data_IF_634606584034
#
_entry.id   IF_634606584034
#
_cell.length_a   1.000
_cell.length_b   1.000
_cell.length_c   1.000
_cell.angle_alpha   90.00
_cell.angle_beta   90.00
_cell.angle_gamma   90.00
#
_symmetry.space_group_name_H-M   'P 1'
#
loop_
_entity.id
_entity.type
_entity.pdbx_description
1 polymer ?
#
# COMPACT_ATOMS: atom_id res chain seq x y z
N UNK A 1 23.24 -12.64 -14.82
CA UNK A 1 22.75 -12.19 -15.51
C UNK A 1 21.43 -12.34 -15.97
N UNK A 2 20.88 -13.45 -16.10
CA UNK A 2 19.65 -13.14 -15.96
C UNK A 2 18.28 -11.91 -14.86
N UNK A 3 19.08 -11.97 -13.85
CA UNK A 3 18.68 -11.14 -12.41
C UNK A 3 18.75 -9.86 -12.69
N UNK A 4 19.78 -9.62 -12.74
CA UNK A 4 20.71 -8.29 -12.86
C UNK A 4 19.59 -7.26 -14.55
N UNK A 5 19.74 -7.93 -15.64
CA UNK A 5 19.02 -7.79 -16.41
C UNK A 5 17.27 -6.94 -15.94
N UNK A 6 16.93 -7.88 -15.24
CA UNK A 6 15.43 -7.64 -14.51
C UNK A 6 15.19 -6.58 -13.54
N UNK A 7 16.52 -6.51 -13.14
CA UNK A 7 16.99 -5.19 -12.11
C UNK A 7 17.07 -4.12 -12.70
N UNK A 8 17.47 -3.73 -13.96
CA UNK A 8 18.23 -2.45 -14.50
C UNK A 8 17.39 -2.37 -15.72
N UNK A 9 16.19 -3.10 -15.99
CA UNK A 9 14.62 -2.58 -16.95
C UNK A 9 13.58 -1.48 -15.93
N UNK A 10 13.55 -1.71 -15.01
CA UNK A 10 12.73 -0.82 -14.30
C UNK A 10 13.84 0.75 -13.82
N UNK A 11 14.85 0.62 -13.50
CA UNK A 11 15.55 1.46 -13.35
C UNK A 11 15.67 2.47 -14.58
N UNK A 12 16.16 1.85 -15.93
CA UNK A 12 16.08 2.74 -16.96
C UNK A 12 15.10 3.22 -17.14
N UNK A 13 13.51 2.15 -16.81
CA UNK A 13 12.46 3.24 -17.32
C UNK A 13 11.91 4.50 -16.39
N UNK A 14 12.10 3.82 -15.14
CA UNK A 14 12.69 5.96 -14.20
C UNK A 14 12.97 6.63 -14.57
N UNK A 15 14.13 6.07 -14.91
CA UNK A 15 15.24 7.57 -15.19
C UNK A 15 14.67 8.17 -16.86
N UNK A 16 14.49 7.09 -17.61
CA UNK A 16 13.63 8.03 -18.76
C UNK A 16 12.46 8.79 -18.96
N UNK A 17 11.55 8.02 -17.91
CA UNK A 17 9.93 8.34 -17.50
C UNK A 17 10.18 9.95 -17.01
N UNK A 18 11.29 10.30 -15.95
CA UNK A 18 11.35 11.58 -15.51
C UNK A 18 12.08 12.55 -16.21
N UNK A 19 13.13 11.76 -17.12
CA UNK A 19 13.82 12.36 -17.74
C UNK A 19 12.72 13.27 -18.97
N UNK A 20 11.88 12.54 -19.70
CA UNK A 20 11.11 12.81 -20.54
C UNK A 20 10.20 13.61 -20.18
N UNK A 21 9.69 13.77 -18.74
CA UNK A 21 8.76 14.58 -18.25
C UNK A 21 9.41 15.98 -18.12
N UNK A 22 10.96 15.84 -17.49
CA UNK A 22 11.39 17.21 -17.43
C UNK A 22 11.57 17.59 -18.67
N UNK A 23 12.00 17.33 -19.93
CA UNK A 23 12.19 17.71 -21.40
C UNK A 23 10.52 18.63 -21.54
N UNK A 24 9.29 17.99 -21.07
CA UNK A 24 8.05 18.42 -21.33
C UNK A 24 7.75 19.80 -20.52
N UNK A 25 8.80 20.36 -19.66
CA UNK A 25 8.55 21.91 -18.77
C UNK A 25 10.07 22.87 -19.03
N UNK A 26 10.98 22.00 -19.35
CA UNK A 26 12.89 22.16 -19.59
C UNK A 26 12.92 22.27 -21.23
N UNK A 27 13.51 23.22 -21.79
CA UNK A 27 14.08 22.81 -23.20
C UNK A 27 15.70 22.66 -23.00
N UNK A 28 16.18 22.10 -21.72
CA UNK A 28 17.50 21.82 -21.29
C UNK A 28 17.41 20.61 -21.20
N UNK A 29 17.90 20.00 -22.05
CA UNK A 29 18.96 18.32 -21.59
C UNK A 29 19.49 18.18 -20.93
N UNK A 30 20.07 19.06 -20.37
CA UNK A 30 20.65 19.13 -19.40
C UNK A 30 20.32 19.23 -17.80
N UNK A 31 19.24 19.89 -18.02
CA UNK A 31 18.48 20.03 -17.11
C UNK A 31 17.72 18.39 -16.65
N UNK A 32 17.46 17.92 -17.75
CA UNK A 32 16.42 16.90 -18.06
C UNK A 32 17.07 15.96 -17.70
N UNK A 33 18.84 15.54 -17.64
CA UNK A 33 19.32 14.67 -17.44
C UNK A 33 19.55 14.57 -16.01
N UNK A 34 19.79 15.92 -15.22
CA UNK A 34 20.62 15.70 -13.87
C UNK A 34 18.51 15.62 -13.40
N UNK A 35 17.50 15.68 -13.93
CA UNK A 35 16.18 15.23 -12.90
C UNK A 35 15.96 13.90 -13.28
N UNK A 36 16.24 12.99 -14.45
CA UNK A 36 15.89 12.04 -13.81
C UNK A 36 17.05 11.18 -13.40
N UNK A 37 18.13 11.83 -13.31
CA UNK A 37 19.27 11.16 -12.05
C UNK A 37 18.85 11.22 -10.94
N UNK A 38 18.35 12.33 -10.50
CA UNK A 38 17.57 12.25 -9.26
C UNK A 38 16.57 11.32 -8.99
N UNK A 39 15.27 11.16 -9.86
CA UNK A 39 14.53 9.95 -9.99
C UNK A 39 15.39 8.74 -9.65
N UNK A 40 16.69 8.10 -10.22
CA UNK A 40 17.36 7.32 -10.33
C UNK A 40 17.65 7.21 -8.63
N UNK A 41 18.22 8.12 -8.35
CA UNK A 41 18.84 8.19 -7.03
C UNK A 41 17.44 7.44 -6.15
N UNK A 42 16.30 8.46 -5.96
CA UNK A 42 14.96 7.68 -4.99
C UNK A 42 14.74 6.53 -5.71
N UNK A 43 15.01 5.85 -6.47
CA UNK A 43 14.49 4.82 -6.92
C UNK A 43 15.47 3.75 -5.93
N UNK A 44 16.79 3.74 -5.78
CA UNK A 44 17.31 3.45 -4.94
C UNK A 44 17.60 3.33 -3.58
N UNK A 45 16.50 3.94 -3.09
CA UNK A 45 16.10 3.95 -2.07
C UNK A 45 15.21 2.91 -1.65
N UNK A 46 14.59 2.14 -2.38
CA UNK A 46 14.00 0.42 -1.84
C UNK A 46 15.06 -0.48 -1.95
N UNK A 47 16.02 -0.35 -2.19
CA UNK A 47 17.77 -1.10 -2.07
C UNK A 47 18.41 -1.10 -0.37
N UNK A 48 18.20 0.47 0.00
CA UNK A 48 18.36 0.71 0.89
C UNK A 48 18.16 -0.06 2.48
N UNK A 49 19.18 -0.20 3.75
CA UNK A 49 18.70 -0.67 5.07
C UNK A 49 17.19 0.61 5.32
N UNK A 50 16.47 -0.30 6.43
CA UNK A 50 15.59 0.37 7.05
C UNK A 50 15.65 1.95 7.69
N UNK A 51 15.07 3.41 7.20
CA UNK A 51 15.47 4.23 7.91
C UNK A 51 16.35 5.44 6.76
N UNK A 52 17.36 4.51 6.69
CA UNK A 52 18.39 5.02 5.44
C UNK A 52 18.01 5.29 3.97
N UNK A 53 16.94 4.73 3.78
CA UNK A 53 16.00 5.04 2.89
C UNK A 53 15.25 6.23 2.30
N UNK A 54 14.91 7.06 3.56
CA UNK A 54 14.26 8.51 3.67
C UNK A 54 15.68 9.10 3.34
N UNK A 55 16.69 8.95 3.72
CA UNK A 55 17.70 9.99 3.38
C UNK A 55 17.99 9.96 1.69
N UNK A 56 18.17 8.68 1.08
CA UNK A 56 18.26 8.55 0.12
C UNK A 56 17.53 8.96 -1.32
N UNK A 57 16.01 9.31 -0.67
CA UNK A 57 14.92 9.82 -1.28
C UNK A 57 14.95 11.21 -1.18
N UNK A 58 15.40 11.34 0.02
CA UNK A 58 15.24 13.31 0.16
C UNK A 58 16.56 13.67 -0.83
N UNK A 59 17.87 12.82 -0.76
CA UNK A 59 18.87 13.12 -1.92
C UNK A 59 18.82 13.15 -3.30
N UNK A 60 18.03 12.37 -3.93
CA UNK A 60 16.78 12.27 -4.86
C UNK A 60 16.31 13.65 -4.96
N UNK A 61 15.42 13.74 -4.19
CA UNK A 61 14.29 15.06 -4.86
C UNK A 61 15.38 16.08 -4.38
N UNK A 62 16.03 16.62 -3.69
CA UNK A 62 16.95 17.94 -3.53
C UNK A 62 18.17 17.69 -4.92
N UNK A 63 18.46 16.45 -5.85
CA UNK A 63 18.74 16.71 -7.35
C UNK A 63 18.30 17.11 -8.34
N UNK A 64 16.61 16.82 -7.59
CA UNK A 64 15.34 16.82 -8.82
C UNK A 64 15.27 18.47 -9.14
N UNK A 65 14.94 19.09 -7.71
CA UNK A 65 14.69 20.53 -7.08
C UNK A 65 16.22 20.98 -7.86
N UNK A 66 16.74 21.05 -7.76
CA UNK A 66 18.55 21.50 -7.95
C UNK A 66 18.52 22.10 -9.69
N UNK A 67 18.09 20.78 -10.32
CA UNK A 67 18.02 20.61 -11.33
C UNK A 67 17.30 21.70 -12.65
N UNK A 68 15.25 21.49 -11.39
CA UNK A 68 14.85 22.62 -11.83
C UNK A 68 15.03 24.18 -11.25
N UNK A 69 15.47 24.27 -10.14
CA UNK A 69 16.37 25.53 -9.71
C UNK A 69 17.26 25.98 -11.17
N UNK A 70 18.17 25.57 -11.98
CA UNK A 70 19.24 25.53 -12.69
C UNK A 70 18.32 26.11 -14.27
N UNK A 71 17.07 25.56 -14.20
CA UNK A 71 16.24 25.98 -15.31
C UNK A 71 15.72 27.38 -15.70
N UNK A 72 15.78 28.59 -14.68
CA UNK A 72 15.44 29.60 -14.75
C UNK A 72 14.13 30.16 -15.29
N UNK A 73 13.33 30.25 -14.71
CA UNK A 73 11.96 30.58 -15.61
C UNK A 73 10.97 31.21 -14.55
N UNK A 74 9.58 31.22 -15.11
CA UNK A 74 8.26 32.01 -14.32
C UNK A 74 7.76 31.22 -13.08
N UNK A 75 7.13 31.38 -12.78
CA UNK A 75 6.24 30.75 -11.40
C UNK A 75 6.18 28.80 -11.73
N UNK A 76 6.16 28.52 -12.68
CA UNK A 76 5.67 27.28 -13.28
C UNK A 76 7.06 26.40 -12.42
N UNK A 77 8.57 27.07 -12.98
CA UNK A 77 9.55 26.35 -12.31
C UNK A 77 9.73 26.66 -10.41
N UNK A 78 9.45 27.78 -10.21
CA UNK A 78 9.74 28.12 -8.63
C UNK A 78 8.71 27.54 -7.82
N UNK A 79 7.81 26.77 -8.42
CA UNK A 79 7.00 26.33 -7.56
C UNK A 79 6.99 24.98 -7.69
N UNK A 80 7.45 24.51 -8.74
CA UNK A 80 7.81 23.17 -8.81
C UNK A 80 9.53 23.04 -7.62
N UNK A 81 10.43 23.45 -8.10
CA UNK A 81 11.64 24.08 -7.23
C UNK A 81 11.27 23.25 -5.54
N UNK A 82 10.19 24.65 -5.41
CA UNK A 82 9.78 24.64 -3.66
C UNK A 82 8.62 23.50 -3.51
N UNK A 83 8.28 22.78 -4.29
CA UNK A 83 7.38 21.73 -4.05
C UNK A 83 8.71 20.40 -3.47
N UNK A 84 9.62 20.29 -4.89
CA UNK A 84 10.43 19.32 -4.38
C UNK A 84 11.66 19.64 -3.51
N UNK A 85 12.20 20.49 -3.36
CA UNK A 85 12.57 21.03 -1.90
C UNK A 85 12.29 20.62 -0.57
N UNK A 86 10.69 21.08 -0.73
CA UNK A 86 10.14 21.08 0.61
C UNK A 86 9.93 19.51 0.73
N UNK A 87 9.39 18.88 -0.67
CA UNK A 87 9.48 17.29 -0.49
C UNK A 87 10.67 16.59 0.17
N UNK A 88 11.35 16.97 0.05
CA UNK A 88 12.97 16.48 -0.21
C UNK A 88 13.13 17.04 1.80
N UNK A 89 12.79 17.87 2.46
CA UNK A 89 12.92 18.75 3.62
C UNK A 89 12.13 17.30 4.48
N UNK A 90 11.03 17.22 3.73
CA UNK A 90 9.64 16.79 4.72
C UNK A 90 10.90 15.06 4.73
N UNK A 91 11.04 14.70 3.96
CA UNK A 91 12.18 12.85 4.13
C UNK A 91 13.09 13.38 5.24
N UNK A 92 13.84 14.55 4.80
CA UNK A 92 14.49 14.91 6.10
C UNK A 92 14.55 14.77 7.83
N UNK A 93 12.98 15.65 7.75
CA UNK A 93 12.37 15.69 8.83
C UNK A 93 12.05 14.18 9.60
N UNK A 94 11.07 13.66 8.48
CA UNK A 94 10.73 12.42 8.71
C UNK A 94 12.25 11.17 9.17
N UNK A 95 13.09 11.46 9.00
CA UNK A 95 14.32 10.79 8.91
C UNK A 95 14.55 11.23 10.67
N UNK A 96 14.88 12.27 11.15
CA UNK A 96 15.43 13.25 12.25
C UNK A 96 13.99 12.65 13.24
N UNK A 97 13.17 12.95 12.69
CA UNK A 97 11.98 12.43 13.78
C UNK A 97 11.92 11.36 14.32
N UNK A 98 12.36 10.04 13.46
CA UNK A 98 12.39 8.86 13.51
C UNK A 98 14.14 8.66 14.41
N UNK A 99 14.99 9.07 14.68
CA UNK A 99 16.23 9.16 15.34
C UNK A 99 16.11 9.87 16.44
N UNK A 100 15.92 11.26 16.60
CA UNK A 100 15.99 12.12 17.46
C UNK A 100 14.47 11.56 18.68
N UNK A 101 13.41 11.04 18.02
CA UNK A 101 12.36 11.29 18.75
C UNK A 101 11.38 9.59 18.92
N UNK A 102 11.99 8.59 18.06
CA UNK A 102 11.51 7.28 17.79
C UNK A 102 10.02 7.71 17.51
N UNK A 103 9.86 8.78 16.50
CA UNK A 103 8.44 8.96 15.92
C UNK A 103 8.28 9.24 14.69
N UNK A 104 7.63 7.69 14.10
CA UNK A 104 7.36 7.49 13.00
C UNK A 104 5.91 8.89 12.10
N UNK A 105 5.76 9.88 12.62
CA UNK A 105 4.30 10.87 12.48
C UNK A 105 4.63 11.20 10.98
N UNK A 106 5.92 11.51 10.87
CA UNK A 106 5.46 12.92 9.38
C UNK A 106 5.53 11.51 8.55
N UNK A 107 6.47 10.22 8.48
CA UNK A 107 6.56 9.26 7.63
C UNK A 107 4.85 8.43 7.65
N UNK A 108 3.72 8.74 8.41
CA UNK A 108 2.51 7.98 8.36
C UNK A 108 1.47 9.41 7.88
N UNK A 109 1.58 10.49 8.05
CA UNK A 109 1.28 11.36 7.41
C UNK A 109 1.66 12.11 6.26
N UNK A 110 2.82 11.30 5.64
CA UNK A 110 3.68 12.54 4.66
C UNK A 110 2.98 12.39 3.21
N UNK A 111 1.68 11.81 3.08
CA UNK A 111 0.66 13.13 2.20
C UNK A 111 0.22 14.12 2.29
N UNK A 112 -0.68 14.05 3.71
CA UNK A 112 -0.51 14.78 4.06
C UNK A 112 0.43 16.22 4.02
N UNK A 113 1.92 15.97 4.46
CA UNK A 113 3.23 17.10 4.71
C UNK A 113 2.84 17.56 2.85
N UNK A 114 3.17 16.71 2.30
CA UNK A 114 3.28 16.94 0.21
C UNK A 114 2.08 17.60 0.04
N UNK A 115 1.12 17.85 0.88
CA UNK A 115 -0.11 18.97 0.54
C UNK A 115 0.10 19.70 0.97
N UNK A 116 0.53 19.63 2.12
CA UNK A 116 0.57 21.42 2.96
C UNK A 116 1.98 22.01 2.15
N UNK A 117 2.84 21.01 1.87
CA UNK A 117 4.07 21.71 0.92
C UNK A 117 3.62 22.53 -0.05
N UNK A 118 2.92 21.48 -1.10
CA UNK A 118 2.68 21.48 -2.50
C UNK A 118 1.43 23.46 -2.30
N UNK A 119 0.50 23.02 -1.21
CA UNK A 119 0.17 24.54 -1.18
C UNK A 119 0.22 25.33 -0.86
N UNK A 120 1.55 25.70 0.20
CA UNK A 120 2.76 26.89 0.39
C UNK A 120 3.34 27.24 -0.72
N UNK A 121 4.15 26.20 -1.55
CA UNK A 121 4.42 26.61 -2.53
C UNK A 121 4.20 27.21 -3.86
N UNK A 122 2.68 26.58 -3.90
CA UNK A 122 1.82 27.46 -5.00
C UNK A 122 1.36 28.74 -4.59
N UNK A 123 1.38 28.84 -3.22
CA UNK A 123 1.10 30.40 -2.51
C UNK A 123 2.50 31.68 -2.80
N UNK A 124 3.63 30.62 -2.85
CA UNK A 124 4.72 31.70 -2.58
C UNK A 124 4.66 31.70 -4.25
N UNK A 125 5.13 30.75 -4.93
CA UNK A 125 5.62 30.95 -6.25
C UNK A 125 4.31 31.73 -7.20
N UNK A 126 3.14 31.56 -6.93
CA UNK A 126 1.95 32.00 -7.58
C UNK A 126 2.24 33.51 -8.03
N UNK A 127 2.07 34.25 -9.51
CA UNK A 127 2.34 35.67 -9.57
C UNK A 127 1.24 36.45 -9.16
N UNK A 128 -0.31 35.96 -8.17
CA UNK A 128 -1.20 36.39 -8.00
C UNK A 128 -2.04 35.78 -6.77
N UNK A 129 -1.65 35.95 -5.76
CA UNK A 129 -1.69 35.13 -4.34
C UNK A 129 -3.06 35.19 -4.42
N UNK A 130 -4.02 36.45 -4.35
CA UNK A 130 -5.67 36.41 -4.57
C UNK A 130 -6.19 35.73 -5.32
N UNK A 131 -5.47 35.33 -6.63
CA UNK A 131 -6.40 33.97 -6.94
C UNK A 131 -6.21 33.16 -6.67
N UNK A 132 -4.76 32.46 -6.10
CA UNK A 132 -5.12 31.13 -5.44
C UNK A 132 -5.58 31.02 -4.57
N UNK A 133 -6.01 32.24 -3.39
CA UNK A 133 -7.00 31.67 -2.58
C UNK A 133 -8.41 31.65 -3.29
N UNK A 134 -8.46 31.80 -3.55
CA UNK A 134 -10.18 32.11 -4.61
C UNK A 134 -9.93 30.50 -4.86
N UNK A 135 -8.91 30.05 -5.96
CA UNK A 135 -8.92 28.76 -6.17
C UNK A 135 -8.45 27.51 -5.27
N UNK A 136 -7.93 27.70 -4.24
CA UNK A 136 -7.85 26.66 -2.96
C UNK A 136 -9.06 26.73 -2.44
N UNK A 137 -9.68 27.64 -1.95
CA UNK A 137 -11.10 27.86 -1.46
C UNK A 137 -12.13 27.60 -2.28
N UNK A 138 -12.06 27.54 -3.72
CA UNK A 138 -13.33 26.88 -4.74
C UNK A 138 -13.32 25.51 -4.68
N UNK A 139 -11.84 24.97 -4.43
CA UNK A 139 -11.11 23.62 -4.39
C UNK A 139 -11.66 22.67 -3.50
N UNK A 140 -11.78 23.67 -2.14
CA UNK A 140 -12.19 23.12 -0.87
C UNK A 140 -13.65 22.81 -0.55
N UNK A 141 -14.53 24.45 -1.23
CA UNK A 141 -15.45 23.98 -1.11
C UNK A 141 -16.16 22.62 -2.30
N UNK A 142 -15.80 22.74 -3.73
CA UNK A 142 -16.03 21.24 -4.45
C UNK A 142 -15.62 20.14 -3.55
N UNK A 143 -14.70 20.01 -3.03
CA UNK A 143 -13.86 18.68 -2.39
C UNK A 143 -15.24 18.51 -0.93
N UNK A 144 -15.43 19.50 -0.55
CA UNK A 144 -16.58 19.52 0.89
C UNK A 144 -17.87 19.54 0.20
N UNK A 145 -18.26 19.57 -1.46
CA UNK A 145 -19.30 19.49 -1.79
C UNK A 145 -19.39 17.66 -2.58
N UNK A 146 -18.69 17.66 -3.22
CA UNK A 146 -18.21 16.10 -3.14
C UNK A 146 -18.12 14.98 -1.79
N UNK A 147 -18.03 15.74 -1.09
CA UNK A 147 -18.12 14.60 0.45
C UNK A 147 -19.18 14.99 0.87
N UNK A 148 -19.78 16.07 0.58
CA UNK A 148 -20.91 16.06 0.97
C UNK A 148 -22.16 15.35 0.18
N UNK A 149 -22.17 15.50 -0.95
CA UNK A 149 -22.44 14.67 -2.35
C UNK A 149 -22.23 13.37 -1.77
N UNK A 150 -21.70 12.55 -1.34
CA UNK A 150 -20.98 11.17 -0.64
C UNK A 150 -21.28 10.97 0.32
N UNK A 151 -21.62 11.68 1.39
CA UNK A 151 -22.25 10.80 2.81
C UNK A 151 -23.96 10.88 2.53
N UNK A 152 -24.93 11.56 1.48
CA UNK A 152 -26.08 10.53 1.61
C UNK A 152 -25.54 9.64 0.18
N UNK A 153 -25.01 9.34 -0.75
CA UNK A 153 -24.49 7.93 -1.36
C UNK A 153 -24.32 7.22 -0.34
N UNK A 154 -23.65 7.26 0.57
CA UNK A 154 -22.88 6.21 1.77
C UNK A 154 -23.59 5.92 2.46
N UNK A 155 -24.78 6.94 3.04
CA UNK A 155 -25.16 6.11 4.25
C UNK A 155 -26.92 5.61 3.03
N UNK A 156 -26.83 5.91 2.11
CA UNK A 156 -28.73 5.09 1.12
C UNK A 156 -27.49 3.76 1.00
N UNK A 157 -26.07 4.11 0.44
CA UNK A 157 -25.66 2.20 0.54
C UNK A 157 -25.98 1.84 1.01
N UNK A 158 -25.44 2.58 2.47
CA UNK A 158 -25.11 2.00 3.57
C UNK A 158 -26.45 1.14 4.22
N UNK A 159 -27.73 1.59 3.89
CA UNK A 159 -29.03 1.75 4.34
C UNK A 159 -29.99 0.24 3.25
N UNK A 160 -29.13 0.40 1.78
CA UNK A 160 -30.03 -0.29 0.83
C UNK A 160 -28.91 -1.12 0.36
N UNK A 161 -27.79 -0.96 0.92
CA UNK A 161 -26.74 -1.96 0.69
C UNK A 161 -27.44 -3.14 1.47
N UNK A 162 -27.85 -4.60 1.27
CA UNK A 162 -28.21 -5.74 2.27
C UNK A 162 -27.02 -5.68 3.52
N UNK A 163 -27.00 -5.50 4.49
CA UNK A 163 -26.54 -5.94 5.47
C UNK A 163 -24.88 -6.83 5.37
N UNK A 164 -24.33 -6.49 4.92
CA UNK A 164 -23.17 -6.96 4.95
C UNK A 164 -22.76 -6.67 6.63
N UNK A 165 -23.26 -8.48 6.94
CA UNK A 165 -23.52 -7.84 8.86
C UNK A 165 -22.04 -7.38 8.67
N UNK A 166 -22.87 -6.59 10.20
CA UNK A 166 -22.07 -5.17 10.43
C UNK A 166 -20.40 -6.34 11.12
N UNK A 167 -19.44 -6.07 11.01
CA UNK A 167 -18.45 -6.55 11.05
C UNK A 167 -18.31 -6.96 12.37
N UNK A 168 -19.06 -8.21 12.72
CA UNK A 168 -19.00 -8.83 13.88
C UNK A 168 -17.51 -8.76 14.76
N UNK A 169 -17.06 -8.16 15.90
CA UNK A 169 -16.23 -8.45 16.37
C UNK A 169 -15.63 -10.06 16.10
N UNK A 170 -14.47 -10.23 15.62
CA UNK A 170 -14.25 -11.11 15.29
C UNK A 170 -14.84 -12.35 16.59
N UNK A 171 -15.97 -13.31 16.08
CA UNK A 171 -16.25 -14.31 16.84
C UNK A 171 -15.40 -14.54 18.00
N UNK A 172 -15.04 -14.80 18.99
CA UNK A 172 -14.47 -14.80 20.34
C UNK A 172 -13.51 -15.89 19.77
N UNK A 173 -12.36 -16.24 19.70
CA UNK A 173 -11.34 -16.78 19.29
C UNK A 173 -11.99 -18.17 20.27
N UNK A 174 -12.02 -19.20 19.48
CA UNK A 174 -13.06 -20.16 20.19
C UNK A 174 -11.92 -20.70 20.98
N UNK A 175 -12.17 -20.74 22.15
CA UNK A 175 -11.39 -21.01 22.97
C UNK A 175 -10.72 -22.46 22.98
N UNK A 176 -9.88 -23.21 22.55
CA UNK A 176 -9.99 -24.69 22.46
C UNK A 176 -10.39 -25.18 23.35
N UNK A 177 -10.79 -26.11 23.40
CA UNK A 177 -11.05 -27.26 24.65
C UNK A 177 -9.40 -27.72 24.86
N UNK A 178 -9.75 -27.37 25.98
CA UNK A 178 -7.94 -28.25 26.50
C UNK A 178 -7.77 -30.11 26.04
N UNK A 179 -8.77 -30.41 24.77
CA UNK A 179 -8.33 -31.38 23.94
C UNK A 179 -6.90 -31.58 23.26
N UNK A 180 -6.40 -32.45 22.85
CA UNK A 180 -5.15 -32.58 22.16
C UNK A 180 -5.30 -31.90 20.32
N UNK A 181 -6.55 -32.47 20.12
CA UNK A 181 -7.00 -32.75 18.95
C UNK A 181 -6.94 -30.94 18.52
N UNK A 182 -8.08 -30.14 19.29
CA UNK A 182 -8.24 -28.59 19.27
C UNK A 182 -7.34 -28.11 19.25
N UNK A 183 -6.05 -28.37 20.06
CA UNK A 183 -5.13 -27.32 19.89
C UNK A 183 -4.04 -27.98 19.04
N UNK A 184 -3.75 -29.26 17.98
CA UNK A 184 -3.33 -29.22 16.65
C UNK A 184 -4.23 -28.47 15.56
N UNK A 185 -5.74 -28.62 15.62
CA UNK A 185 -6.18 -27.95 14.51
C UNK A 185 -6.11 -26.06 14.95
N UNK A 186 -6.30 -25.88 15.63
CA UNK A 186 -5.71 -24.21 15.99
C UNK A 186 -4.27 -23.47 15.69
N UNK A 187 -3.52 -24.54 15.95
CA UNK A 187 -2.13 -24.62 15.31
C UNK A 187 -1.83 -24.62 14.26
N UNK A 188 -2.54 -24.99 13.12
CA UNK A 188 -2.84 -25.45 11.60
C UNK A 188 -3.74 -24.46 11.23
N UNK A 189 -4.30 -24.10 11.71
CA UNK A 189 -5.10 -22.98 11.65
C UNK A 189 -4.92 -22.07 11.10
N UNK A 190 -4.18 -21.53 12.33
CA UNK A 190 -3.25 -20.35 12.81
C UNK A 190 -2.46 -19.83 11.34
N UNK A 191 -1.64 -21.40 11.31
CA UNK A 191 -1.00 -21.59 10.17
C UNK A 191 -1.14 -20.84 8.97
N UNK A 192 -2.12 -21.52 8.73
CA UNK A 192 -2.63 -21.14 7.46
C UNK A 192 -3.51 -19.60 6.99
N UNK A 193 -4.27 -19.20 8.34
CA UNK A 193 -4.83 -18.09 8.05
C UNK A 193 -3.51 -16.70 8.34
N UNK A 194 -2.24 -16.86 8.83
CA UNK A 194 -1.51 -16.16 9.52
C UNK A 194 -0.17 -16.17 8.46
N UNK A 195 0.09 -17.32 8.20
CA UNK A 195 1.44 -17.36 7.32
C UNK A 195 1.28 -17.83 5.92
N UNK A 196 0.12 -18.16 5.51
CA UNK A 196 -1.00 -18.72 4.81
C UNK A 196 0.15 -20.42 4.12
N UNK A 197 0.56 -21.14 5.07
CA UNK A 197 0.98 -22.50 4.90
C UNK A 197 -0.26 -23.07 5.08
N UNK A 198 -0.70 -23.64 3.47
CA UNK A 198 -1.43 -24.76 3.13
C UNK A 198 -1.15 -25.75 3.23
N UNK A 199 0.40 -26.34 3.69
CA UNK A 199 0.65 -27.85 3.72
C UNK A 199 0.18 -28.48 4.83
N UNK A 200 -0.08 -28.03 6.37
CA UNK A 200 -0.25 -28.67 7.36
C UNK A 200 -1.25 -28.75 7.21
N UNK A 201 -2.27 -27.62 7.06
CA UNK A 201 -3.72 -28.09 7.15
C UNK A 201 -4.42 -28.87 5.63
N UNK A 202 -3.86 -28.83 4.56
CA UNK A 202 -3.56 -30.17 3.56
C UNK A 202 -3.83 -31.93 3.99
N UNK A 203 -2.50 -31.46 5.25
CA UNK A 203 -2.15 -32.80 5.86
C UNK A 203 -2.83 -33.18 7.12
N UNK A 204 -3.49 -31.86 7.88
CA UNK A 204 -4.27 -32.13 8.95
C UNK A 204 -5.78 -32.81 8.38
N UNK A 205 -5.83 -32.17 7.44
CA UNK A 205 -7.90 -32.56 7.02
C UNK A 205 -7.95 -34.33 6.00
N UNK A 206 -6.87 -34.51 5.46
CA UNK A 206 -6.41 -36.02 4.58
C UNK A 206 -6.52 -36.80 6.10
N UNK A 207 -5.63 -36.07 6.88
CA UNK A 207 -5.81 -37.77 8.15
C UNK A 207 -6.49 -38.03 8.80
N UNK A 208 -7.50 -36.84 9.19
CA UNK A 208 -8.74 -36.36 9.90
C UNK A 208 -9.78 -36.75 9.11
N UNK A 209 -9.71 -37.19 7.70
CA UNK A 209 -10.78 -37.08 6.94
C UNK A 209 -11.67 -38.49 7.35
N UNK A 210 -12.97 -38.27 7.48
CA UNK A 210 -13.58 -39.59 7.48
C UNK A 210 -13.47 -40.71 6.51
N UNK A 211 -13.19 -42.01 6.99
CA UNK A 211 -13.02 -43.46 6.21
C UNK A 211 -13.74 -44.27 5.06
N UNK A 212 -15.29 -43.06 5.19
CA UNK A 212 -16.31 -43.33 4.45
C UNK A 212 -16.11 -42.04 3.21
N UNK A 213 -15.61 -40.78 3.43
CA UNK A 213 -15.66 -40.14 2.38
C UNK A 213 -14.90 -40.55 0.54
N UNK A 214 -15.36 -40.51 -0.15
CA UNK A 214 -15.12 -40.94 -1.57
C UNK A 214 -13.50 -40.03 -1.42
N UNK A 215 -12.62 -40.01 -2.11
CA UNK A 215 -11.52 -39.64 -2.42
C UNK A 215 -12.08 -38.14 -3.20
N UNK A 216 -12.94 -37.92 -4.28
CA UNK A 216 -13.38 -36.98 -4.92
C UNK A 216 -14.08 -35.90 -4.26
N UNK A 217 -14.86 -36.48 -3.06
CA UNK A 217 -15.52 -35.45 -2.21
C UNK A 217 -14.60 -34.64 -1.01
N UNK A 218 -13.70 -35.57 -0.68
CA UNK A 218 -12.46 -34.46 -0.12
C UNK A 218 -11.14 -33.69 -0.99
N UNK A 219 -11.23 -33.94 -2.30
CA UNK A 219 -10.42 -33.31 -3.24
C UNK A 219 -11.55 -32.40 -3.80
N UNK A 220 -12.52 -32.48 -3.53
CA UNK A 220 -14.07 -31.11 -3.89
C UNK A 220 -13.80 -29.96 -2.90
N UNK A 221 -14.04 -30.37 -1.76
CA UNK A 221 -14.02 -29.61 -0.51
C UNK A 221 -12.15 -29.15 -0.14
N UNK A 222 -10.91 -29.83 -1.18
CA UNK A 222 -10.18 -28.65 -0.16
C UNK A 222 -9.39 -28.14 -1.30
N UNK A 223 -10.14 -28.34 -2.79
CA UNK A 223 -9.66 -27.55 -3.62
C UNK A 223 -9.38 -26.34 -4.22
N UNK A 224 -10.57 -25.54 -3.27
CA UNK A 224 -10.47 -24.02 -3.03
C UNK A 224 -9.17 -23.88 -2.18
N UNK A 225 -8.55 -24.49 -1.30
CA UNK A 225 -7.50 -24.17 -0.71
C UNK A 225 -6.10 -24.29 -1.63
N UNK A 226 -6.28 -25.46 -2.35
CA UNK A 226 -5.19 -25.53 -3.42
C UNK A 226 -5.04 -24.75 -4.06
N UNK A 227 -6.07 -24.36 -5.10
CA UNK A 227 -6.20 -23.21 -6.02
C UNK A 227 -6.09 -21.46 -5.51
N UNK A 228 -6.17 -21.75 -4.31
CA UNK A 228 -6.04 -19.97 -3.42
C UNK A 228 -4.21 -19.60 -4.37
N UNK A 229 -4.11 -18.34 -4.71
CA UNK A 229 -2.55 -17.77 -4.64
C UNK A 229 -2.81 -16.07 -3.99
N UNK A 230 -1.96 -16.31 -3.45
CA UNK A 230 -1.64 -14.70 -2.71
C UNK A 230 -1.79 -13.56 -4.24
N UNK A 231 -2.27 -12.67 -4.14
CA UNK A 231 -1.69 -11.78 -5.32
C UNK A 231 -1.23 -10.63 -4.68
N UNK A 232 -0.25 -10.45 -4.01
CA UNK A 232 0.37 -8.87 -3.52
C UNK A 232 1.51 -8.14 -4.31
N UNK A 233 0.90 -7.57 -4.99
CA UNK A 233 2.07 -6.54 -5.87
C UNK A 233 3.24 -5.86 -5.08
N UNK A 234 4.34 -6.59 -5.33
CA UNK A 234 5.71 -5.99 -4.27
C UNK A 234 5.17 -4.64 -4.75
N UNK A 235 4.81 -3.31 -5.49
CA UNK A 235 4.58 -2.27 -5.68
C UNK A 235 3.64 -1.16 -4.42
N UNK A 236 2.96 -1.99 -4.21
CA UNK A 236 1.66 -1.17 -3.40
C UNK A 236 2.70 -0.67 -2.08
N UNK A 237 2.22 0.62 -1.38
CA UNK A 237 2.20 1.10 -0.98
C UNK A 237 1.72 0.73 0.55
N UNK A 238 3.17 0.32 2.32
CA UNK A 238 2.84 -0.13 3.06
C UNK A 238 1.23 -0.02 3.77
N UNK A 239 0.39 0.89 3.69
CA UNK A 239 -0.79 0.74 4.50
C UNK A 239 -1.37 -0.35 3.66
N UNK A 240 -1.40 -0.10 1.90
CA UNK A 240 -2.37 -1.01 1.25
C UNK A 240 -1.77 -2.32 1.30
N UNK A 241 -0.44 -2.69 1.59
CA UNK A 241 -0.03 -4.52 1.94
C UNK A 241 -0.67 -4.77 3.54
N UNK A 242 -0.59 -3.69 4.43
CA UNK A 242 -1.28 -4.23 5.34
C UNK A 242 -3.01 -4.52 5.85
N UNK A 243 -3.44 -2.84 4.81
CA UNK A 243 -5.08 -3.44 4.78
C UNK A 243 -5.45 -4.98 4.02
N UNK A 244 -4.75 -5.26 2.89
CA UNK A 244 -4.78 -6.47 2.03
C UNK A 244 -4.54 -7.51 2.50
N UNK A 245 -3.34 -7.40 3.83
CA UNK A 245 -3.04 -8.75 4.66
C UNK A 245 -4.32 -9.12 5.71
N UNK A 246 -5.01 -7.56 6.04
CA UNK A 246 -5.95 -8.05 6.70
C UNK A 246 -7.03 -8.50 5.97
N UNK A 247 -7.25 -7.98 4.61
CA UNK A 247 -8.78 -8.53 3.89
C UNK A 247 -8.42 -9.84 3.29
N UNK A 248 -7.11 -10.53 3.25
CA UNK A 248 -6.91 -11.98 2.48
C UNK A 248 -6.92 -12.97 4.33
N UNK A 249 -6.34 -12.36 5.18
CA UNK A 249 -6.64 -13.05 6.37
C UNK A 249 -8.01 -13.49 6.89
N UNK A 250 -9.23 -12.48 6.46
CA UNK A 250 -10.25 -12.87 6.79
C UNK A 250 -10.92 -13.59 5.56
N UNK A 251 -10.20 -13.30 4.35
CA UNK A 251 -10.65 -14.30 2.97
C UNK A 251 -10.45 -15.93 3.31
N UNK A 252 -9.17 -15.74 4.34
CA UNK A 252 -8.56 -17.22 4.55
C UNK A 252 -8.98 -18.09 5.42
N UNK A 253 -9.92 -17.01 6.36
CA UNK A 253 -10.88 -17.70 7.12
C UNK A 253 -12.16 -18.52 6.89
N UNK A 254 -12.92 -17.78 5.93
CA UNK A 254 -14.30 -17.92 5.60
C UNK A 254 -13.98 -19.06 4.51
N UNK A 255 -12.74 -19.15 3.93
CA UNK A 255 -12.20 -20.69 3.69
C UNK A 255 -12.31 -21.31 4.84
N UNK A 256 -11.83 -21.37 5.08
CA UNK A 256 -11.48 -22.54 6.25
C UNK A 256 -12.92 -23.01 6.53
N UNK A 257 -13.93 -21.61 7.01
CA UNK A 257 -15.23 -22.08 7.42
C UNK A 257 -16.02 -22.77 6.71
N UNK A 258 -16.03 -22.20 5.33
CA UNK A 258 -16.65 -22.82 4.32
C UNK A 258 -16.24 -24.50 3.90
N UNK A 259 -14.66 -25.00 3.93
CA UNK A 259 -14.28 -26.23 4.07
C UNK A 259 -14.98 -26.95 5.30
N UNK A 260 -14.86 -26.53 6.19
CA UNK A 260 -15.42 -27.03 7.94
C UNK A 260 -16.62 -27.35 7.47
N UNK A 261 -17.61 -26.43 7.11
CA UNK A 261 -19.22 -26.68 6.63
C UNK A 261 -19.47 -27.87 5.84
N UNK A 262 -18.73 -27.98 4.37
CA UNK A 262 -18.80 -28.67 3.83
C UNK A 262 -18.56 -30.55 4.59
N UNK A 263 -17.42 -30.29 4.99
CA UNK A 263 -16.92 -31.59 5.73
C UNK A 263 -17.93 -32.14 6.89
N UNK A 264 -18.84 -31.22 7.20
CA UNK A 264 -19.76 -31.49 8.71
C UNK A 264 -21.00 -32.16 7.57
N UNK A 265 -21.36 -31.34 6.67
CA UNK A 265 -22.39 -31.58 5.74
C UNK A 265 -22.25 -32.98 4.74
N UNK A 266 -20.83 -33.28 4.66
CA UNK A 266 -20.72 -34.51 4.45
C UNK A 266 -20.37 -36.22 5.75
N UNK A 267 -20.82 -35.78 6.91
CA UNK A 267 -20.59 -36.27 8.25
C UNK A 267 -19.15 -36.29 8.77
N UNK A 268 -18.78 -35.76 8.28
CA UNK A 268 -16.76 -35.83 8.65
C UNK A 268 -16.84 -35.64 10.09
N UNK A 269 -17.90 -34.81 10.88
CA UNK A 269 -17.44 -34.16 12.34
C UNK A 269 -18.36 -34.20 13.45
N UNK A 270 -18.44 -35.09 14.01
CA UNK A 270 -19.09 -35.05 15.11
C UNK A 270 -18.43 -36.04 16.79
#
# INVERSE_FOLDING_TARGET
>A
MKDEVKRLKPAVSTFFTWAVLALMFSSNFLVATIFGAGALIAWFAGSTERYKDLLVRAAGFFVMALAVFIARGGWVPEFLFLSLAGIGIGYLLAYAGIILWGSDFIERNFVAFVGIIAIAALLVAYPSPGRVLWAMFSLLVALALIYLAYLPVTYVSSRLGKRTPEELLPPAEPVPKNDPYSLELSRVVSAFVEKGEKAPLLVFLLRHSPGRALDVHIERAVKPIIDYRESLSPLAPPWVIEKRREEEKLRRRNLVEEVIKTLESMGGLG
#
